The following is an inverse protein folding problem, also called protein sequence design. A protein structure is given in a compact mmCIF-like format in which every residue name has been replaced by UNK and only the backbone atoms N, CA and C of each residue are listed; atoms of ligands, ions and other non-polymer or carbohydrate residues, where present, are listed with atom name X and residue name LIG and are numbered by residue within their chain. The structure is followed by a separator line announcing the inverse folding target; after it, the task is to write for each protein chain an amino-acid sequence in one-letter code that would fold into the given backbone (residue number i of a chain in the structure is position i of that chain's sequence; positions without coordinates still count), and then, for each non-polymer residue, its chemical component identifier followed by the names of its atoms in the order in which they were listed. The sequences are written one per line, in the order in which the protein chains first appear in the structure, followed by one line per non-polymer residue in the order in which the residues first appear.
data_IF_143320035155
#
_entry.id   IF_143320035155
#
_cell.length_a   1.000
_cell.length_b   1.000
_cell.length_c   1.000
_cell.angle_alpha   90.00
_cell.angle_beta   90.00
_cell.angle_gamma   90.00
#
_symmetry.space_group_name_H-M   'P 1'
#
loop_
_entity.id
_entity.type
_entity.pdbx_description
1 polymer ?
#
# COMPACT_ATOMS: atom_id res chain seq x y z
N UNK A 1 -18.97 -3.42 16.81
CA UNK A 1 -18.26 -4.02 17.07
C UNK A 1 -17.47 -4.00 15.45
N UNK A 2 -16.04 -4.45 15.52
CA UNK A 2 -15.40 -4.38 14.15
C UNK A 2 -15.40 -5.62 13.43
N UNK A 3 -15.52 -5.92 12.03
CA UNK A 3 -15.17 -7.22 11.52
C UNK A 3 -14.31 -7.96 11.44
N UNK A 4 -13.21 -7.85 11.84
CA UNK A 4 -12.02 -8.53 12.09
C UNK A 4 -11.57 -8.80 13.92
N UNK A 5 -12.44 -8.08 14.67
CA UNK A 5 -11.74 -8.37 15.72
C UNK A 5 -11.39 -9.89 16.78
N UNK A 6 -12.37 -10.66 15.69
CA UNK A 6 -12.62 -12.16 16.04
C UNK A 6 -11.43 -12.73 15.61
N UNK A 7 -10.48 -12.13 14.80
CA UNK A 7 -9.08 -12.38 14.35
C UNK A 7 -7.99 -12.56 15.46
N UNK A 8 -7.77 -11.63 16.09
CA UNK A 8 -6.97 -10.81 16.90
C UNK A 8 -7.38 -10.65 17.99
N UNK A 9 -8.16 -10.93 19.05
CA UNK A 9 -8.71 -10.05 20.55
C UNK A 9 -8.40 -11.18 21.79
N UNK A 10 -8.14 -12.57 21.15
CA UNK A 10 -7.36 -13.61 21.96
C UNK A 10 -5.51 -13.69 21.94
N UNK A 11 -4.96 -14.08 22.45
CA UNK A 11 -3.97 -14.46 22.54
C UNK A 11 -2.88 -15.90 20.93
N UNK A 12 -4.40 -16.34 21.14
CA UNK A 12 -4.36 -17.36 20.24
C UNK A 12 -4.70 -17.04 18.62
N UNK A 13 -5.71 -15.96 18.68
CA UNK A 13 -5.42 -15.10 17.87
C UNK A 13 -4.46 -14.32 16.88
N UNK A 14 -4.00 -13.57 17.49
CA UNK A 14 -3.04 -12.91 17.67
C UNK A 14 -1.87 -14.04 17.00
N UNK A 15 -1.51 -14.76 17.45
CA UNK A 15 -0.63 -16.03 17.36
C UNK A 15 -0.79 -16.24 15.98
N UNK A 16 -2.30 -16.84 15.22
CA UNK A 16 -2.62 -17.28 14.06
C UNK A 16 -2.40 -16.68 13.18
N UNK A 17 -2.80 -14.69 13.93
CA UNK A 17 -2.60 -14.00 12.71
C UNK A 17 -1.11 -13.58 12.18
N UNK A 18 -0.14 -13.44 13.28
CA UNK A 18 1.09 -13.33 13.13
C UNK A 18 1.52 -14.10 12.40
N UNK A 19 1.85 -15.30 12.23
CA UNK A 19 2.16 -17.00 11.61
C UNK A 19 1.29 -16.59 10.32
N UNK A 20 0.27 -16.64 10.01
CA UNK A 20 -0.36 -16.44 8.65
C UNK A 20 0.23 -14.90 7.92
N UNK A 21 0.41 -13.81 8.37
CA UNK A 21 0.91 -12.74 7.74
C UNK A 21 2.54 -12.66 8.35
N UNK A 22 3.33 -13.80 8.34
CA UNK A 22 4.81 -13.68 8.76
C UNK A 22 5.40 -12.58 9.10
N UNK A 23 4.48 -11.94 10.14
CA UNK A 23 5.31 -10.78 10.72
C UNK A 23 6.36 -11.61 12.10
N UNK A 24 7.38 -10.92 11.79
CA UNK A 24 8.73 -11.46 12.91
C UNK A 24 8.22 -11.45 14.52
N UNK A 25 8.91 -12.20 15.22
CA UNK A 25 8.35 -12.10 16.53
C UNK A 25 8.86 -11.43 17.42
N UNK A 26 10.28 -10.50 16.62
CA UNK A 26 10.73 -9.07 17.59
C UNK A 26 9.98 -7.82 17.18
N UNK A 27 8.78 -7.87 16.42
CA UNK A 27 7.74 -6.48 16.30
C UNK A 27 6.80 -7.12 17.30
N UNK A 28 6.60 -5.82 18.29
CA UNK A 28 5.38 -5.56 19.12
C UNK A 28 4.22 -5.50 18.41
N UNK A 29 3.30 -6.33 18.72
CA UNK A 29 1.31 -6.39 18.17
C UNK A 29 0.76 -6.21 19.05
N UNK A 30 -0.04 -5.15 19.12
CA UNK A 30 -1.56 -4.91 19.95
C UNK A 30 -2.56 -4.84 19.50
N UNK A 31 -3.76 -5.59 19.36
CA UNK A 31 -4.91 -4.96 19.05
C UNK A 31 -5.13 -3.45 19.76
N UNK A 32 -6.11 -2.64 18.72
CA UNK A 32 -7.12 -1.26 19.30
C UNK A 32 -7.94 -1.74 18.74
N UNK A 33 -9.26 -1.15 19.51
CA UNK A 33 -10.38 -0.80 18.92
C UNK A 33 -10.91 0.44 18.58
N UNK A 34 -11.78 0.34 17.97
CA UNK A 34 -12.70 1.92 17.08
C UNK A 34 -12.68 2.83 18.24
N UNK A 35 -12.13 4.30 17.98
CA UNK A 35 -12.40 4.95 18.17
C UNK A 35 -10.95 5.42 19.45
N UNK A 36 -10.05 4.42 19.88
CA UNK A 36 -9.56 4.67 20.85
C UNK A 36 -8.11 4.38 20.16
N UNK A 37 -7.61 3.98 19.01
CA UNK A 37 -6.67 3.63 18.75
C UNK A 37 -5.21 4.99 18.06
N UNK A 38 -6.11 6.03 18.68
CA UNK A 38 -5.09 7.66 18.33
C UNK A 38 -4.87 7.70 19.80
N UNK A 39 -5.31 7.56 20.91
CA UNK A 39 -4.94 7.68 22.07
C UNK A 39 -4.66 6.84 22.76
N UNK A 40 -4.18 5.60 22.27
CA UNK A 40 -3.19 4.04 22.88
C UNK A 40 -2.39 4.25 22.34
N UNK A 41 -1.53 5.19 21.54
CA UNK A 41 -0.66 5.16 20.62
C UNK A 41 0.62 6.01 21.09
N UNK A 42 1.73 4.90 21.32
CA UNK A 42 3.13 5.54 22.02
C UNK A 42 3.76 6.47 20.81
N UNK A 43 4.67 7.22 21.17
CA UNK A 43 5.85 7.45 20.32
C UNK A 43 6.68 6.43 19.46
N UNK A 44 7.09 6.47 18.39
CA UNK A 44 7.36 4.83 17.75
C UNK A 44 6.36 4.22 17.28
N UNK A 45 5.35 4.03 17.56
CA UNK A 45 4.51 3.21 17.34
C UNK A 45 3.70 3.42 15.62
N UNK A 46 2.77 2.95 14.88
CA UNK A 46 2.59 2.57 14.19
C UNK A 46 1.04 2.28 13.91
N UNK A 47 -0.17 2.59 14.03
CA UNK A 47 -1.03 2.13 13.40
C UNK A 47 -1.84 1.91 11.92
N UNK A 48 -1.80 0.51 12.07
CA UNK A 48 -2.37 -0.23 10.57
C UNK A 48 -3.83 -1.12 11.02
N UNK A 49 -5.07 -0.51 9.95
CA UNK A 49 -6.16 -1.21 9.60
C UNK A 49 -5.74 -2.44 9.29
N UNK A 50 -6.28 -3.65 10.29
CA UNK A 50 -6.12 -4.94 9.52
C UNK A 50 -6.53 -5.23 8.35
N UNK A 51 -7.95 -4.50 7.30
CA UNK A 51 -8.13 -4.74 6.38
C UNK A 51 -6.82 -4.30 5.40
N UNK A 52 -5.97 -3.63 6.02
CA UNK A 52 -4.79 -3.38 4.63
C UNK A 52 -3.94 -4.86 5.02
N UNK A 53 -3.74 -5.78 5.67
CA UNK A 53 -3.46 -6.93 5.50
C UNK A 53 -4.07 -7.96 4.63
N UNK A 54 -5.00 -8.29 5.07
CA UNK A 54 -6.37 -9.07 4.62
C UNK A 54 -6.94 -8.62 2.99
N UNK A 55 -7.15 -7.76 2.65
CA UNK A 55 -7.10 -7.27 1.12
C UNK A 55 -5.79 -6.71 0.34
N UNK A 56 -5.26 -5.70 1.56
CA UNK A 56 -4.08 -4.76 0.72
C UNK A 56 -2.92 -6.06 0.17
N UNK A 57 -2.76 -7.30 1.66
CA UNK A 57 -1.66 -7.85 1.50
C UNK A 57 -0.17 -7.04 1.41
N UNK A 58 -0.32 -6.02 2.70
CA UNK A 58 0.30 -5.60 3.73
C UNK A 58 1.28 -6.22 4.75
N UNK A 59 2.67 -6.46 4.18
CA UNK A 59 4.01 -7.48 5.08
C UNK A 59 4.31 -5.75 6.05
N UNK A 60 4.47 -6.65 7.48
CA UNK A 60 5.73 -6.29 8.35
C UNK A 60 7.12 -7.09 8.21
N UNK A 61 8.31 -6.37 8.16
CA UNK A 61 8.24 -4.97 8.52
C UNK A 61 7.87 -3.91 7.04
N UNK A 62 8.02 -2.93 6.99
CA UNK A 62 7.01 -2.29 5.88
C UNK A 62 8.42 -2.15 5.07
N UNK A 63 8.04 -2.50 3.93
CA UNK A 63 9.03 -2.03 2.84
C UNK A 63 9.37 -0.94 2.22
N UNK A 64 10.63 -0.25 1.81
CA UNK A 64 11.03 0.81 1.19
C UNK A 64 9.79 1.54 0.41
N UNK A 65 9.72 0.87 -1.02
CA UNK A 65 8.50 1.30 -1.71
C UNK A 65 7.56 1.98 -1.41
N UNK A 66 6.74 0.98 -0.08
CA UNK A 66 5.65 1.35 0.81
C UNK A 66 5.90 3.06 1.61
N UNK A 67 6.52 2.58 2.32
CA UNK A 67 7.36 3.44 3.09
C UNK A 67 7.55 4.86 2.33
N UNK A 68 8.35 5.16 1.16
CA UNK A 68 8.63 5.96 0.28
C UNK A 68 7.44 6.72 0.02
N UNK A 69 6.49 5.81 -0.84
CA UNK A 69 5.26 6.17 -1.00
C UNK A 69 4.59 7.10 -0.04
N UNK A 70 4.28 6.47 1.43
CA UNK A 70 3.45 7.08 2.41
C UNK A 70 4.27 8.38 2.94
N UNK A 71 5.47 8.41 2.71
CA UNK A 71 6.38 9.93 2.60
C UNK A 71 6.01 10.40 1.58
N UNK A 72 6.25 10.56 0.73
CA UNK A 72 5.92 11.62 -0.62
C UNK A 72 4.42 11.91 -0.50
N UNK A 73 3.46 11.39 -0.10
CA UNK A 73 2.41 11.90 -0.22
C UNK A 73 2.02 12.49 1.68
N UNK A 74 2.93 12.32 2.36
CA UNK A 74 2.62 12.10 3.93
C UNK A 74 1.54 11.95 4.54
N UNK A 75 1.37 10.44 3.83
CA UNK A 75 -0.11 9.79 4.56
C UNK A 75 0.61 8.93 5.14
N UNK A 76 -0.40 8.29 6.60
CA UNK A 76 -0.07 7.44 7.51
C UNK A 76 -0.83 6.81 7.11
N UNK A 77 -0.49 4.92 7.54
CA UNK A 77 -1.49 3.62 6.94
C UNK A 77 -2.80 4.02 7.26
N UNK A 78 -3.02 4.61 8.34
CA UNK A 78 -4.88 5.04 8.78
C UNK A 78 -5.68 5.56 7.68
N UNK A 79 -5.13 6.44 6.55
CA UNK A 79 -5.42 6.99 5.74
C UNK A 79 -5.64 6.39 4.39
N UNK A 80 -5.03 4.55 4.18
CA UNK A 80 -4.78 4.23 3.36
C UNK A 80 -5.98 3.19 2.84
N UNK A 81 -6.49 2.95 1.92
CA UNK A 81 -7.45 2.32 1.30
C UNK A 81 -6.09 0.84 1.28
N UNK A 82 -6.63 -0.23 0.99
CA UNK A 82 -6.80 -1.26 0.98
C UNK A 82 -5.93 -1.77 -0.67
N UNK A 83 -6.36 -0.92 -1.81
CA UNK A 83 -5.88 -1.36 -2.55
C UNK A 83 -4.74 -0.69 -3.11
N UNK A 84 -4.77 0.54 -1.72
CA UNK A 84 -3.16 1.06 -2.61
C UNK A 84 -1.69 0.22 -1.79
N UNK A 85 -2.28 -0.19 -0.74
CA UNK A 85 -1.27 -1.76 -0.60
C UNK A 85 -1.48 -2.72 -1.59
N UNK A 86 -2.10 -2.91 -2.08
CA UNK A 86 -2.23 -4.04 -3.10
C UNK A 86 -1.10 -3.70 -3.99
N UNK A 87 -1.51 -2.33 -4.41
CA UNK A 87 -0.57 -2.14 -5.47
C UNK A 87 0.90 -1.94 -5.10
N UNK A 88 1.27 -1.21 -4.46
CA UNK A 88 2.72 -0.79 -3.52
C UNK A 88 3.30 -2.62 -3.78
N UNK A 89 2.56 -3.68 -2.65
CA UNK A 89 2.91 -5.63 -2.82
C UNK A 89 3.41 -5.51 -4.06
N UNK A 90 2.28 -5.77 -5.03
CA UNK A 90 2.26 -6.14 -6.74
C UNK A 90 3.85 -5.20 -6.96
N UNK A 91 3.52 -4.21 -7.26
CA UNK A 91 5.21 -3.44 -7.74
C UNK A 91 6.47 -4.22 -6.71
N UNK A 92 6.43 -4.10 -5.73
CA UNK A 92 7.25 -4.87 -4.91
C UNK A 92 7.95 -6.29 -5.54
N UNK A 93 6.74 -7.26 -5.56
CA UNK A 93 6.98 -8.45 -6.66
C UNK A 93 7.54 -7.93 -7.60
N UNK A 94 7.03 -7.53 -8.69
CA UNK A 94 7.64 -7.45 -9.96
C UNK A 94 8.94 -6.81 -10.02
N UNK A 95 9.44 -6.15 -8.94
CA UNK A 95 10.36 -5.48 -9.29
C UNK A 95 11.28 -6.74 -8.61
N UNK A 96 11.43 -7.37 -7.49
CA UNK A 96 12.29 -8.65 -7.34
C UNK A 96 11.92 -9.87 -8.38
N UNK A 97 10.58 -10.22 -8.99
CA UNK A 97 11.00 -10.99 -10.04
C UNK A 97 11.54 -10.65 -11.30
N UNK A 98 11.62 -9.63 -11.44
CA UNK A 98 11.67 -8.80 -12.90
C UNK A 98 13.35 -7.63 -12.98
N UNK A 99 13.49 -8.15 -11.82
CA UNK A 99 14.89 -7.31 -11.80
C UNK A 99 14.55 -5.49 -12.42
N UNK A 100 13.06 -5.13 -11.77
CA UNK A 100 12.93 -3.82 -11.95
C UNK A 100 13.70 -2.75 -11.07
N UNK A 101 13.04 -1.64 -11.00
CA UNK A 101 13.68 -1.06 -10.23
C UNK A 101 12.80 0.19 -10.03
N UNK A 102 11.75 0.03 -10.10
CA UNK A 102 10.11 0.90 -9.88
C UNK A 102 10.18 1.43 -8.21
N UNK A 103 10.12 2.55 -8.67
CA UNK A 103 9.89 3.64 -7.59
C UNK A 103 8.47 4.25 -7.35
N UNK A 104 8.28 4.81 -6.03
CA UNK A 104 7.20 5.77 -5.33
C UNK A 104 6.76 6.46 -7.01
N UNK A 105 7.68 7.67 -7.61
CA UNK A 105 7.14 8.05 -8.79
C UNK A 105 6.71 7.28 -9.73
N UNK A 106 7.29 6.10 -10.08
CA UNK A 106 6.53 4.95 -10.74
C UNK A 106 5.06 4.89 -10.67
N UNK A 107 4.82 4.81 -9.47
CA UNK A 107 3.77 5.03 -8.89
C UNK A 107 2.56 5.84 -9.20
N UNK A 108 3.01 7.04 -8.70
CA UNK A 108 2.33 7.97 -8.77
C UNK A 108 2.45 8.76 -10.70
N UNK A 109 2.84 7.55 -11.34
CA UNK A 109 2.75 8.55 -12.51
C UNK A 109 1.86 7.40 -13.39
N UNK A 110 1.83 6.45 -12.49
CA UNK A 110 0.33 5.32 -13.30
C UNK A 110 -0.63 5.57 -12.32
N UNK A 111 -0.99 5.94 -11.10
CA UNK A 111 -1.84 5.85 -10.61
C UNK A 111 -2.11 7.13 -10.12
N UNK A 112 -3.33 7.70 -9.82
CA UNK A 112 -3.87 8.89 -9.00
C UNK A 112 -4.13 8.64 -7.83
N UNK A 113 -3.61 9.16 -7.09
CA UNK A 113 -4.61 9.74 -5.59
C UNK A 113 -5.47 10.10 -5.27
N UNK A 114 -6.59 9.80 -4.69
CA UNK A 114 -8.02 9.97 -5.03
C UNK A 114 -8.42 9.77 -3.70
N UNK A 115 -8.93 10.99 -3.14
CA UNK A 115 -9.77 11.11 -1.86
C UNK A 115 -11.22 10.70 -2.07
N UNK A 116 -11.48 9.91 -0.60
CA UNK A 116 -13.18 9.33 -0.34
C UNK A 116 -13.08 10.16 0.55
N UNK A 117 -14.08 10.70 0.90
CA UNK A 117 -14.83 11.58 1.49
C UNK A 117 -15.16 10.56 3.21
N UNK A 118 -14.10 10.95 3.93
CA UNK A 118 -14.85 10.29 4.85
C UNK A 118 -14.05 8.89 5.39
N UNK A 119 -13.36 8.49 4.32
CA UNK A 119 -12.70 7.09 3.98
C UNK A 119 -11.45 7.00 3.60
N UNK A 120 -10.95 8.06 3.46
CA UNK A 120 -9.10 7.99 3.30
C UNK A 120 -8.80 8.35 1.67
N UNK A 121 -7.72 7.51 1.39
CA UNK A 121 -7.20 8.08 0.01
C UNK A 121 -6.92 6.40 -0.13
N UNK A 122 -6.89 6.32 -1.97
CA UNK A 122 -6.85 5.18 -3.02
C UNK A 122 -6.24 5.16 -4.03
N UNK A 123 -5.93 4.36 -4.70
CA UNK A 123 -5.26 4.95 -5.90
C UNK A 123 -6.04 4.40 -7.09
N UNK A 124 -6.14 4.99 -8.18
CA UNK A 124 -6.98 4.92 -9.23
C UNK A 124 -5.95 4.79 -10.56
N UNK A 125 -6.22 4.16 -11.42
CA UNK A 125 -5.29 4.20 -12.70
C UNK A 125 -5.46 5.52 -13.58
N UNK A 126 -4.38 6.00 -13.89
CA UNK A 126 -5.18 7.29 -14.97
C UNK A 126 -5.45 7.34 -15.92
N UNK A 127 -4.69 5.45 -16.65
CA UNK A 127 -5.07 5.38 -18.04
C UNK A 127 -6.32 4.01 -17.74
N UNK A 128 -7.63 4.10 -17.85
CA UNK A 128 -8.43 3.12 -17.68
C UNK A 128 -8.36 1.57 -18.24
N UNK A 129 -7.67 2.15 -19.59
CA UNK A 129 -7.36 0.98 -20.65
C UNK A 129 -5.71 -0.02 -20.29
N UNK A 130 -5.42 1.16 -19.05
CA UNK A 130 -4.02 0.68 -19.02
C UNK A 130 -3.75 0.09 -17.58
N UNK A 131 -4.37 -1.27 -17.08
CA UNK A 131 -3.91 -1.72 -15.65
C UNK A 131 -2.90 -2.33 -15.17
N UNK A 132 -1.75 -2.18 -15.11
CA UNK A 132 -1.20 -2.79 -14.26
C UNK A 132 -1.07 -3.90 -13.52
N UNK A 133 -2.43 -3.35 -12.43
CA UNK A 133 -2.78 -4.48 -11.16
C UNK A 133 -4.46 -4.64 -11.64
N UNK A 134 -4.76 -6.20 -11.86
CA UNK A 134 -6.16 -6.25 -11.68
C UNK A 134 -6.87 -6.79 -10.45
N UNK A 135 -7.97 -6.86 -10.32
CA UNK A 135 -9.00 -7.53 -9.45
C UNK A 135 -7.96 -6.19 -7.91
N UNK A 136 -8.09 -4.95 -8.02
CA UNK A 136 -7.72 -4.33 -6.79
C UNK A 136 -9.16 -4.37 -5.82
N UNK A 137 -8.71 -4.42 -4.69
CA UNK A 137 -10.21 -4.28 -3.99
C UNK A 137 -10.64 -2.49 -4.23
N UNK A 138 -12.44 -3.12 -4.32
CA UNK A 138 -13.19 -1.88 -4.66
C UNK A 138 -13.92 -1.57 -3.67
N UNK A 139 -13.85 -1.94 -2.20
CA UNK A 139 -14.54 -1.60 -0.65
C UNK A 139 -13.58 -1.09 0.21
N UNK A 140 -13.63 -0.01 0.68
CA UNK A 140 -13.26 -0.12 2.07
C UNK A 140 -13.67 0.15 3.31
N UNK A 141 -14.81 -0.84 3.37
CA UNK A 141 -15.57 -1.36 4.13
C UNK A 141 -14.59 -2.14 4.94
N UNK A 142 -14.47 -1.48 6.48
CA UNK A 142 -14.24 -2.30 7.18
C UNK A 142 -12.40 -1.06 7.47
N UNK A 143 -12.04 0.11 6.69
CA UNK A 143 -10.54 0.78 7.00
C UNK A 143 -10.96 0.88 8.53
N UNK A 144 -12.02 1.74 8.55
CA UNK A 144 -11.74 1.98 10.27
C UNK A 144 -12.35 1.58 11.23
N UNK A 145 -12.47 0.13 11.25
CA UNK A 145 -13.11 -0.62 12.38
C UNK A 145 -12.30 -1.16 13.16
N UNK A 146 -11.39 -1.66 12.90
CA UNK A 146 -10.23 -2.18 13.18
C UNK A 146 -8.60 -2.43 13.04
N UNK A 147 -8.07 -1.90 14.21
CA UNK A 147 -6.52 -1.69 14.13
C UNK A 147 -5.92 -2.35 14.40
N UNK A 148 -4.53 -2.63 14.11
CA UNK A 148 -3.37 -2.98 14.89
C UNK A 148 -2.35 -2.11 15.23
N UNK A 149 -1.70 -2.17 16.27
CA UNK A 149 -0.71 -1.35 16.72
C UNK A 149 0.79 -1.89 16.87
N UNK A 150 1.36 -1.48 15.84
CA UNK A 150 2.72 -2.33 16.01
C UNK A 150 3.85 -1.51 16.60
N UNK A 151 4.58 -2.07 17.40
CA UNK A 151 6.00 -1.32 18.11
C UNK A 151 6.89 -1.64 17.87
N UNK A 152 8.53 -1.35 17.82
CA UNK A 152 9.39 -1.82 17.27
C UNK A 152 9.77 -2.55 15.77
N UNK A 153 10.52 -2.33 15.52
CA UNK A 153 10.87 -3.01 14.03
C UNK A 153 9.95 -3.49 13.22
N UNK A 154 9.18 -2.53 13.04
CA UNK A 154 8.07 -2.54 12.25
C UNK A 154 8.13 -1.38 10.48
N UNK A 155 9.33 -1.06 10.34
CA UNK A 155 9.85 -0.63 9.64
C UNK A 155 11.44 -1.00 9.36
N UNK A 156 12.02 -1.18 8.35
CA UNK A 156 13.32 -0.97 8.01
C UNK A 156 14.18 0.58 7.34
N UNK A 157 14.70 0.97 8.16
CA UNK A 157 15.14 2.43 8.05
C UNK A 157 14.33 3.75 8.28
N UNK A 158 14.07 4.61 7.34
CA UNK A 158 13.22 5.83 7.90
C UNK A 158 11.98 5.17 7.84
N UNK A 159 11.15 5.40 9.25
CA UNK A 159 9.85 5.18 9.11
C UNK A 159 9.07 6.25 8.04
N UNK A 160 7.59 5.58 8.15
CA UNK A 160 6.60 6.25 6.89
C UNK A 160 5.86 7.84 7.99
N UNK A 161 5.10 8.29 7.40
CA UNK A 161 4.12 9.23 8.17
C UNK A 161 3.26 8.72 9.54
N UNK A 162 3.41 8.53 11.06
CA UNK A 162 2.83 7.56 11.86
C UNK A 162 1.19 8.50 12.20
N UNK A 163 0.97 9.74 12.05
CA UNK A 163 0.25 10.50 12.39
C UNK A 163 -0.83 10.82 11.40
N UNK A 164 -2.16 11.17 11.46
CA UNK A 164 -2.76 11.28 9.97
C UNK A 164 -2.24 13.03 9.32
N UNK A 165 -2.78 13.31 8.48
CA UNK A 165 -1.99 14.48 7.90
C UNK A 165 -2.94 14.88 6.73
N UNK A 166 -2.75 16.30 6.23
CA UNK A 166 -3.39 16.59 4.92
C UNK A 166 -2.11 15.91 4.10
N UNK A 167 -2.50 15.08 2.96
CA UNK A 167 -1.46 14.98 1.77
C UNK A 167 -0.66 15.98 1.31
N UNK A 168 0.88 15.72 1.30
CA UNK A 168 1.54 16.57 0.59
C UNK A 168 1.51 17.03 -0.86
N UNK A 169 2.00 17.94 -1.16
CA UNK A 169 1.88 18.42 -2.99
C UNK A 169 2.27 17.17 -4.20
N UNK A 170 1.91 16.24 -4.56
CA UNK A 170 1.27 15.07 -4.97
C UNK A 170 0.27 15.10 -5.89
N UNK A 171 -0.73 15.98 -5.66
CA UNK A 171 -2.13 15.85 -5.72
C UNK A 171 -2.31 16.60 -7.59
N UNK A 172 -1.19 17.53 -7.79
CA UNK A 172 -1.47 18.24 -9.00
C UNK A 172 -0.30 18.21 -9.90
N UNK A 173 -0.19 16.82 -10.42
CA UNK A 173 1.06 17.02 -11.72
C UNK A 173 0.82 18.50 -12.39
N UNK A 174 1.55 19.41 -12.31
CA UNK A 174 1.36 20.45 -12.97
C UNK A 174 2.14 19.82 -14.22
N UNK A 175 1.37 20.35 -15.60
CA UNK A 175 1.87 19.78 -16.51
C UNK A 175 3.49 19.89 -16.92
N UNK A 176 4.11 21.14 -16.64
CA UNK A 176 5.57 21.66 -15.97
C UNK A 176 6.03 20.25 -15.74
N UNK A 177 5.98 19.94 -14.67
CA UNK A 177 6.82 18.68 -14.61
C UNK A 177 7.17 17.55 -15.37
N UNK A 178 6.01 17.16 -15.79
CA UNK A 178 5.91 16.07 -17.31
C UNK A 178 6.94 16.46 -18.12
N UNK A 179 7.03 17.98 -18.44
CA UNK A 179 8.11 18.23 -19.25
C UNK A 179 9.32 18.09 -18.75
N UNK A 180 9.80 18.42 -18.08
CA UNK A 180 10.86 18.46 -16.97
C UNK A 180 11.33 16.96 -16.94
N UNK A 181 10.34 16.02 -16.80
CA UNK A 181 10.69 14.31 -16.22
C UNK A 181 11.51 14.34 -17.84
N UNK A 182 10.80 14.09 -18.99
CA UNK A 182 10.94 13.91 -20.41
C UNK A 182 12.17 14.50 -20.61
N UNK A 183 12.50 15.60 -20.11
CA UNK A 183 13.78 16.57 -20.76
C UNK A 183 14.85 15.77 -19.95
N UNK A 184 14.75 15.23 -18.90
CA UNK A 184 15.83 14.46 -17.98
C UNK A 184 16.49 13.38 -18.01
N UNK A 185 15.39 12.93 -18.79
CA UNK A 185 16.28 11.35 -18.63
C UNK A 185 16.21 10.96 -20.16
N UNK A 186 17.47 10.33 -20.21
CA UNK A 186 18.17 9.97 -21.86
C UNK A 186 17.32 8.98 -22.14
N UNK A 187 17.06 8.84 -23.46
CA UNK A 187 15.84 8.79 -24.72
C UNK A 187 15.95 7.18 -24.53
N UNK A 188 16.74 6.60 -24.56
CA UNK A 188 17.39 5.41 -24.17
C UNK A 188 16.61 4.65 -22.67
N UNK A 189 16.56 5.57 -22.00
CA UNK A 189 16.09 5.04 -20.39
C UNK A 189 14.54 5.11 -20.41
N UNK A 190 14.22 5.75 -21.48
CA UNK A 190 12.68 6.23 -21.13
C UNK A 190 11.85 5.06 -22.18
N UNK A 191 12.55 4.56 -23.64
CA UNK A 191 12.01 3.91 -24.31
C UNK A 191 11.58 2.28 -23.87
N UNK A 192 13.01 1.78 -23.42
CA UNK A 192 13.52 0.99 -22.28
C UNK A 192 12.32 0.37 -21.41
N UNK A 193 11.88 1.45 -20.49
CA UNK A 193 10.90 1.60 -19.75
C UNK A 193 9.94 1.26 -19.66
N UNK A 194 9.62 2.22 -20.91
CA UNK A 194 7.93 2.17 -21.87
C UNK A 194 8.26 1.11 -22.25
N UNK A 195 8.66 0.29 -22.95
CA UNK A 195 8.72 -0.59 -23.88
C UNK A 195 8.29 -2.18 -23.27
N UNK A 196 9.13 -2.31 -21.68
CA UNK A 196 9.20 -3.32 -20.58
C UNK A 196 7.93 -2.95 -20.23
N UNK A 197 7.08 -1.76 -19.94
CA UNK A 197 6.04 -1.82 -19.16
C UNK A 197 4.54 -2.21 -20.49
N UNK A 198 4.95 -1.63 -21.45
CA UNK A 198 3.62 -2.16 -22.38
C UNK A 198 3.80 -3.72 -23.13
N UNK A 199 5.11 -4.06 -23.08
CA UNK A 199 5.12 -5.51 -23.73
C UNK A 199 5.12 -6.35 -22.08
N UNK A 200 4.92 -5.90 -21.30
CA UNK A 200 4.62 -6.48 -19.90
C UNK A 200 3.07 -6.97 -19.61
N UNK A 201 2.62 -5.54 -20.10
CA UNK A 201 0.86 -5.15 -20.13
C UNK A 201 0.41 -6.43 -20.89
N UNK A 202 1.07 -6.56 -22.24
CA UNK A 202 0.44 -7.13 -23.09
C UNK A 202 0.71 -8.60 -22.90
N UNK A 203 1.57 -9.06 -21.81
CA UNK A 203 2.35 -10.42 -21.43
C UNK A 203 1.03 -10.97 -20.46
N UNK A 204 0.91 -9.90 -19.51
CA UNK A 204 -0.19 -10.20 -18.38
C UNK A 204 -1.58 -10.41 -19.03
N UNK A 205 -1.94 -9.60 -19.76
CA UNK A 205 -3.18 -9.92 -20.44
C UNK A 205 -3.36 -11.19 -21.31
N UNK A 206 -2.80 -11.90 -21.05
CA UNK A 206 -2.56 -13.43 -21.75
C UNK A 206 -2.39 -14.74 -20.62
N UNK A 207 -2.04 -13.82 -19.48
CA UNK A 207 -1.93 -14.83 -18.15
C UNK A 207 -3.39 -14.51 -17.59
N UNK A 208 -4.22 -15.78 -17.36
CA UNK A 208 -5.69 -15.43 -16.42
C UNK A 208 -5.21 -16.35 -15.41
N UNK A 209 -4.96 -15.54 -14.18
CA UNK A 209 -4.76 -15.92 -12.95
C UNK A 209 -6.33 -16.80 -12.43
N UNK A 210 -6.26 -17.62 -11.71
CA UNK A 210 -7.60 -18.58 -11.29
C UNK A 210 -7.64 -17.80 -10.13
N UNK A 211 -9.06 -18.21 -10.24
CA UNK A 211 -10.01 -17.15 -9.07
C UNK A 211 -9.47 -17.51 -7.86
N UNK A 212 -9.44 -16.55 -6.34
CA UNK A 212 -8.99 -16.71 -5.06
C UNK A 212 -10.41 -18.29 -4.84
N UNK A 213 -9.82 -19.33 -4.31
CA UNK A 213 -10.59 -20.76 -3.93
C UNK A 213 -11.28 -19.64 -2.27
N UNK A 214 -11.18 -18.98 -2.24
CA UNK A 214 -11.75 -18.29 -0.50
C UNK A 214 -12.97 -17.29 -0.82
N UNK A 215 -13.39 -16.69 -2.27
CA UNK A 215 -14.72 -16.15 -2.14
C UNK A 215 -16.35 -16.29 -2.05
N UNK A 216 -16.28 -17.38 -0.71
CA UNK A 216 -17.50 -17.82 -0.43
C UNK A 216 -17.69 -17.11 0.85
#
# INVERSE_FOLDING_TARGET
MGRFKCLVDSKEGMEKFRAKYRIPPNVGIRYAAQGKWVDDRKTGEVVIPIIAFIEGGMTIPMGTLTKNFLRFFRLSPTQCAPNMFRVLRSIKVLNERMNLNLTHHDVNWIYNLHHMKGQGYYLKSRYPEVRLIQCLPTSNKGLKEDFLIFSRGWHDGLPCPTKEGKPGGGLTVNSYALVCILLSFPLSMFLTKFFFIFYFILMISQITVPPNPYST
#
